data_IF_282050682237
#
_entry.id   IF_282050682237
#
_cell.length_a   1.000
_cell.length_b   1.000
_cell.length_c   1.000
_cell.angle_alpha   90.00
_cell.angle_beta   90.00
_cell.angle_gamma   90.00
#
_symmetry.space_group_name_H-M   'P 1'
#
loop_
_entity.id
_entity.type
_entity.pdbx_description
1 polymer ?
#
# COMPACT_ATOMS: atom_id res chain seq x y z
N UNK A 1 -17.17 0.84 -0.28
CA UNK A 1 -16.89 2.62 -0.25
C UNK A 1 -16.11 2.61 0.65
N UNK A 2 -15.70 2.12 2.11
CA UNK A 2 -14.66 2.54 2.99
C UNK A 2 -13.09 1.92 2.37
N UNK A 3 -13.16 0.86 1.59
CA UNK A 3 -11.87 0.70 0.84
C UNK A 3 -11.12 1.05 0.46
N UNK A 4 -11.86 2.00 -0.97
CA UNK A 4 -10.96 2.65 -1.81
C UNK A 4 -10.85 4.34 -0.98
N UNK A 5 -11.78 4.94 -0.41
CA UNK A 5 -11.47 5.61 0.59
C UNK A 5 -10.00 5.47 1.38
N UNK A 6 -9.71 4.35 2.70
CA UNK A 6 -8.91 3.83 2.74
C UNK A 6 -7.23 4.01 2.09
N UNK A 7 -7.44 3.61 0.83
CA UNK A 7 -6.62 2.97 -0.09
C UNK A 7 -5.77 4.59 -0.55
N UNK A 8 -6.41 5.12 -0.73
CA UNK A 8 -6.11 6.71 -1.00
C UNK A 8 -5.56 7.09 0.31
N UNK A 9 -6.58 7.32 1.17
CA UNK A 9 -5.57 8.07 1.93
C UNK A 9 -4.06 7.76 2.87
N UNK A 10 -4.17 6.15 2.91
CA UNK A 10 -2.80 5.55 3.15
C UNK A 10 -1.61 5.88 1.60
N UNK A 11 -1.96 5.89 0.49
CA UNK A 11 -1.39 6.64 -0.59
C UNK A 11 -0.87 8.01 -0.42
N UNK A 12 -1.94 8.59 -0.65
CA UNK A 12 -1.44 10.56 -0.45
C UNK A 12 -0.99 11.02 1.03
N UNK A 13 -1.52 10.53 2.13
CA UNK A 13 -1.44 11.18 3.50
C UNK A 13 -0.13 11.23 3.70
N UNK A 14 0.87 9.98 3.50
CA UNK A 14 2.30 10.50 4.04
C UNK A 14 2.92 10.95 3.01
N UNK A 15 2.39 11.19 1.47
CA UNK A 15 3.28 12.16 0.77
C UNK A 15 2.86 13.65 1.33
N UNK A 16 1.71 13.88 1.68
CA UNK A 16 1.71 15.27 1.89
C UNK A 16 1.94 15.89 3.66
N UNK A 17 2.31 14.63 4.78
CA UNK A 17 2.55 14.70 5.62
C UNK A 17 4.36 14.95 5.90
N UNK A 18 4.84 13.73 4.80
CA UNK A 18 6.53 13.91 4.42
C UNK A 18 7.00 15.69 4.05
N UNK A 19 5.61 16.53 3.08
CA UNK A 19 6.02 17.39 2.38
C UNK A 19 6.03 18.84 3.30
N UNK A 20 5.02 18.71 3.98
CA UNK A 20 4.73 19.70 5.42
C UNK A 20 6.00 19.21 6.43
N UNK A 21 6.66 18.26 6.60
CA UNK A 21 7.90 18.18 7.78
C UNK A 21 7.08 17.72 8.74
N UNK A 22 5.82 17.24 8.55
CA UNK A 22 4.81 16.66 10.20
C UNK A 22 5.82 15.77 10.69
N UNK A 23 6.62 14.29 9.79
CA UNK A 23 6.69 13.34 9.96
C UNK A 23 7.65 12.85 9.29
N UNK A 24 8.57 11.80 10.08
CA UNK A 24 10.38 11.71 9.51
C UNK A 24 10.02 11.13 7.70
N UNK A 25 10.77 11.54 7.16
CA UNK A 25 10.87 11.17 5.43
C UNK A 25 10.96 9.78 5.49
N UNK A 26 11.46 9.07 6.15
CA UNK A 26 11.10 7.57 6.31
C UNK A 26 9.61 6.90 6.26
N UNK A 27 8.27 7.68 6.54
CA UNK A 27 7.25 7.96 6.48
C UNK A 27 6.55 7.18 4.77
N UNK A 28 7.35 8.04 3.73
CA UNK A 28 7.25 7.71 2.62
C UNK A 28 6.82 6.05 2.85
N UNK A 29 7.57 5.24 3.26
CA UNK A 29 6.99 3.96 2.99
C UNK A 29 5.83 3.27 2.86
N UNK A 30 5.17 3.97 3.31
CA UNK A 30 3.60 3.75 3.82
C UNK A 30 2.99 4.07 2.56
N UNK A 31 3.28 4.58 1.39
CA UNK A 31 3.34 5.40 0.39
C UNK A 31 3.61 4.21 -0.53
N UNK A 32 4.89 3.78 -0.44
CA UNK A 32 5.02 2.93 -1.59
C UNK A 32 4.33 1.48 -0.94
N UNK A 33 4.51 0.79 0.27
CA UNK A 33 3.77 -0.23 0.47
C UNK A 33 1.55 -0.17 -0.24
N UNK A 34 1.77 0.95 0.18
CA UNK A 34 -0.34 1.27 -0.52
C UNK A 34 -0.37 1.69 -1.80
N UNK A 35 0.78 1.77 -2.65
CA UNK A 35 0.94 2.03 -4.00
C UNK A 35 0.69 0.15 -4.00
N UNK A 36 1.61 -0.31 -3.73
CA UNK A 36 1.98 -1.90 -3.67
C UNK A 36 0.59 -2.47 -4.08
N UNK A 37 -0.18 -2.45 -2.52
CA UNK A 37 -1.52 -3.57 -2.94
C UNK A 37 -2.51 -2.45 -3.47
N UNK A 38 -2.39 -1.09 -3.66
CA UNK A 38 -3.17 -0.36 -4.69
C UNK A 38 -3.51 -1.41 -5.74
N UNK A 39 -2.16 -1.65 -6.07
CA UNK A 39 -2.38 -2.74 -8.01
C UNK A 39 -2.92 -3.92 -7.55
N UNK A 40 -2.54 -4.79 -6.57
CA UNK A 40 -3.15 -5.96 -5.98
C UNK A 40 -4.58 -6.10 -6.00
N UNK A 41 -5.12 -4.91 -5.13
CA UNK A 41 -6.26 -4.59 -4.83
C UNK A 41 -7.46 -4.04 -6.24
N UNK A 42 -6.81 -3.24 -6.98
CA UNK A 42 -7.38 -2.96 -7.89
C UNK A 42 -6.91 -4.78 -9.61
N UNK A 43 -6.48 -5.40 -9.64
CA UNK A 43 -6.24 -6.81 -10.31
C UNK A 43 -7.64 -7.64 -9.61
N UNK A 44 -7.87 -7.91 -8.15
CA UNK A 44 -8.69 -8.87 -7.14
C UNK A 44 -10.60 -7.92 -7.98
N UNK A 45 -10.33 -6.63 -7.77
CA UNK A 45 -11.54 -6.05 -8.10
C UNK A 45 -12.08 -6.20 -9.51
N UNK A 46 -11.22 -6.26 -10.56
CA UNK A 46 -11.31 -6.61 -11.53
C UNK A 46 -11.41 -8.05 -12.35
N UNK A 47 -10.79 -9.03 -11.23
CA UNK A 47 -10.98 -10.68 -11.42
C UNK A 47 -12.59 -10.85 -10.96
N UNK A 48 -12.85 -10.18 -10.01
CA UNK A 48 -14.11 -10.16 -8.91
C UNK A 48 -15.38 -9.75 -9.96
N UNK A 49 -15.04 -8.65 -10.90
CA UNK A 49 -16.04 -8.37 -11.86
C UNK A 49 -16.22 -9.67 -13.04
N UNK A 50 -15.67 -10.39 -13.40
CA UNK A 50 -15.26 -11.14 -14.26
C UNK A 50 -14.87 -11.10 -16.04
N UNK A 51 -13.88 -10.08 -15.43
CA UNK A 51 -13.11 -9.26 -16.29
C UNK A 51 -11.58 -8.59 -15.98
N UNK A 52 -10.27 -9.82 -16.08
CA UNK A 52 -8.75 -9.84 -16.26
C UNK A 52 -8.91 -8.79 -16.36
N UNK A 53 -7.75 -7.65 -15.65
CA UNK A 53 -7.17 -6.62 -16.18
C UNK A 53 -5.94 -6.60 -17.03
N UNK A 54 -6.30 -5.80 -18.11
CA UNK A 54 -5.56 -6.13 -19.04
C UNK A 54 -5.59 -7.22 -20.34
N UNK A 55 -6.29 -8.10 -19.73
CA UNK A 55 -5.91 -10.16 -20.03
C UNK A 55 -5.29 -10.61 -19.69
N UNK A 56 -3.86 -10.25 -18.85
CA UNK A 56 -3.11 -10.68 -18.59
C UNK A 56 -3.00 -11.24 -16.75
N UNK A 57 -4.10 -10.27 -16.05
CA UNK A 57 -4.32 -10.54 -14.70
C UNK A 57 -5.35 -11.98 -14.25
N UNK A 58 -4.81 -12.65 -14.72
CA UNK A 58 -5.98 -13.95 -14.44
C UNK A 58 -6.05 -14.17 -12.99
N UNK A 59 -6.83 -15.19 -12.67
CA UNK A 59 -6.86 -15.78 -11.10
C UNK A 59 -5.95 -16.41 -10.75
N UNK A 60 -5.35 -17.17 -11.57
CA UNK A 60 -3.76 -17.79 -11.25
C UNK A 60 -2.52 -16.49 -10.74
N UNK A 61 -2.35 -15.82 -12.14
CA UNK A 61 -1.66 -14.67 -11.70
C UNK A 61 -1.46 -13.94 -10.84
N UNK A 62 -3.09 -13.29 -10.27
CA UNK A 62 -3.69 -12.46 -9.11
C UNK A 62 -2.84 -13.17 -7.57
N UNK A 63 -3.58 -14.35 -7.91
CA UNK A 63 -3.74 -15.63 -6.71
C UNK A 63 -1.41 -15.54 -6.58
N UNK A 64 -0.85 -16.03 -7.70
CA UNK A 64 0.50 -15.95 -7.57
C UNK A 64 1.22 -14.80 -6.71
N UNK A 65 0.99 -13.70 -7.41
CA UNK A 65 1.57 -12.46 -6.86
C UNK A 65 1.28 -11.89 -5.54
N UNK A 66 0.02 -12.25 -5.04
CA UNK A 66 -1.15 -11.27 -3.76
C UNK A 66 0.00 -12.15 -3.00
N UNK A 67 0.59 -12.95 -2.70
CA UNK A 67 1.54 -12.98 -1.32
C UNK A 67 2.82 -12.01 -1.49
N UNK A 68 3.42 -12.25 -2.68
CA UNK A 68 4.84 -11.02 -2.24
C UNK A 68 4.03 -9.63 -2.24
N UNK A 69 3.34 -9.45 -3.34
CA UNK A 69 2.56 -7.76 -2.92
C UNK A 69 2.30 -7.60 -1.45
N UNK A 70 1.56 -8.31 -0.83
CA UNK A 70 1.02 -8.36 0.61
C UNK A 70 2.58 -8.11 1.65
N UNK A 71 3.45 -9.37 1.15
CA UNK A 71 4.85 -8.96 2.41
C UNK A 71 5.21 -7.74 1.50
N UNK A 72 5.43 -7.29 0.75
CA UNK A 72 6.05 -6.14 -0.03
C UNK A 72 5.52 -5.29 0.91
N UNK A 73 4.56 -5.00 0.85
CA UNK A 73 3.42 -3.96 1.32
C UNK A 73 3.73 -4.07 2.91
N UNK A 74 3.70 -5.23 3.63
CA UNK A 74 4.34 -5.00 5.02
C UNK A 74 6.04 -4.61 5.21
N UNK A 75 6.74 -5.07 4.41
CA UNK A 75 8.03 -4.35 4.24
C UNK A 75 7.91 -2.70 4.14
N UNK A 76 7.11 -2.51 3.39
CA UNK A 76 6.74 -0.75 3.46
C UNK A 76 6.43 -0.34 4.22
N UNK A 77 5.08 -0.80 4.50
CA UNK A 77 4.88 -0.19 6.04
C UNK A 77 5.41 -0.49 7.44
N UNK A 78 6.03 -0.91 7.42
CA UNK A 78 7.11 -1.37 8.48
C UNK A 78 8.07 -0.86 8.62
N UNK A 79 8.80 -0.30 7.02
CA UNK A 79 9.96 0.83 7.18
C UNK A 79 9.35 2.36 7.49
N UNK A 80 8.22 2.59 6.88
CA UNK A 80 7.69 3.74 6.99
C UNK A 80 7.23 3.87 8.65
N UNK A 81 6.90 2.86 9.68
CA UNK A 81 6.70 3.37 10.85
C UNK A 81 8.04 2.92 11.71
N UNK A 82 8.92 2.35 11.00
CA UNK A 82 10.18 2.16 11.54
C UNK A 82 11.18 3.25 12.94
N UNK A 83 11.08 4.37 12.71
CA UNK A 83 11.54 5.60 13.24
C UNK A 83 10.83 5.25 14.64
N UNK A 84 9.15 5.77 14.56
CA UNK A 84 7.98 5.67 15.31
C UNK A 84 7.62 4.31 16.38
N UNK A 85 8.66 2.85 15.53
CA UNK A 85 9.04 1.85 16.51
C UNK A 85 9.52 2.03 17.29
N UNK A 86 10.81 2.31 16.78
CA UNK A 86 12.24 2.58 17.91
C UNK A 86 12.10 3.65 18.65
N UNK A 87 11.44 4.80 18.72
CA UNK A 87 11.13 5.97 20.12
C UNK A 87 9.88 6.32 19.90
N UNK A 88 9.39 5.78 20.62
CA UNK A 88 7.62 5.98 20.83
C UNK A 88 7.08 6.66 21.91
N UNK A 89 8.21 7.27 22.73
CA UNK A 89 8.09 8.23 23.39
C UNK A 89 8.74 9.88 23.30
N UNK A 90 9.51 9.57 22.00
CA UNK A 90 9.48 11.48 21.73
C UNK A 90 8.40 11.96 20.68
N UNK A 91 7.43 12.73 21.22
CA UNK A 91 6.23 13.28 20.18
C UNK A 91 6.86 14.80 20.44
#
# INVERSE_FOLDING_TARGET
MFHSVAGLTIFALPIIAVKKKLVDPGFIGVTIGGAIIGIGGIALAFLGAGKPLLGIFTADVVFAILTPILFLMTLGFAYGFMKDLKNPVKK
#
